data_IF_577484519372
#
_entry.id   IF_577484519372
#
_cell.length_a   1.000
_cell.length_b   1.000
_cell.length_c   1.000
_cell.angle_alpha   90.00
_cell.angle_beta   90.00
_cell.angle_gamma   90.00
#
_symmetry.space_group_name_H-M   'P 1'
#
loop_
_entity.id
_entity.type
_entity.pdbx_description
1 polymer ?
#
# COMPACT_ATOMS: atom_id res chain seq x y z
N UNK A 1 1.71 -13.98 -4.09
CA UNK A 1 1.77 -13.24 -3.08
C UNK A 1 0.59 -12.08 -2.46
N UNK A 2 -0.12 -12.76 -2.15
CA UNK A 2 -1.26 -11.81 -0.97
C UNK A 2 -0.86 -11.52 0.23
N UNK A 3 0.07 -10.62 0.40
CA UNK A 3 0.92 -9.66 1.65
C UNK A 3 -0.27 -9.23 2.16
N UNK A 4 -1.73 -9.20 3.67
CA UNK A 4 -1.62 -8.61 3.73
C UNK A 4 -0.83 -7.82 5.14
N UNK A 5 0.13 -7.98 5.06
CA UNK A 5 1.00 -8.49 6.52
C UNK A 5 1.66 -6.69 6.63
N UNK A 6 1.26 -6.25 7.56
CA UNK A 6 1.32 -4.77 8.05
C UNK A 6 2.75 -4.45 7.40
N UNK A 7 3.41 -3.66 7.32
CA UNK A 7 4.43 -3.03 7.15
C UNK A 7 5.28 -1.66 8.01
N UNK A 8 6.35 -1.79 8.18
CA UNK A 8 6.70 -0.80 8.67
C UNK A 8 7.22 0.70 7.88
N UNK A 9 6.68 1.33 7.42
CA UNK A 9 7.10 2.48 6.08
C UNK A 9 7.12 4.23 7.01
N UNK A 10 8.26 4.43 5.95
CA UNK A 10 8.99 5.29 6.83
C UNK A 10 7.43 6.77 6.96
N UNK A 11 7.75 7.46 7.83
CA UNK A 11 6.57 8.21 8.36
C UNK A 11 5.96 9.10 7.21
N UNK A 12 6.88 9.74 6.30
CA UNK A 12 6.60 10.60 4.86
C UNK A 12 6.11 9.58 4.08
N UNK A 13 6.32 8.71 3.74
CA UNK A 13 6.00 7.86 2.73
C UNK A 13 4.50 7.12 3.04
N UNK A 14 4.42 7.19 4.37
CA UNK A 14 3.08 6.01 4.63
C UNK A 14 2.31 7.70 5.20
N UNK A 15 2.34 8.59 5.55
CA UNK A 15 1.69 10.21 5.32
C UNK A 15 0.98 10.24 3.85
N UNK A 16 1.89 9.91 2.71
CA UNK A 16 1.20 10.52 0.99
C UNK A 16 0.55 9.08 1.07
N UNK A 17 0.64 7.58 0.98
CA UNK A 17 0.18 6.84 1.21
C UNK A 17 -1.49 6.66 1.36
N UNK A 18 -1.42 7.60 3.08
CA UNK A 18 -3.11 7.34 3.62
C UNK A 18 -3.64 8.69 3.20
N UNK A 19 -3.14 9.78 3.01
CA UNK A 19 -3.44 10.54 2.51
C UNK A 19 -4.62 10.44 0.74
N UNK A 20 -3.24 9.67 0.07
CA UNK A 20 -4.34 8.88 -0.86
C UNK A 20 -4.92 8.27 -0.68
N UNK A 21 -5.43 7.57 0.10
CA UNK A 21 -6.76 6.63 0.45
C UNK A 21 -5.58 5.06 0.39
N UNK A 22 -4.60 4.78 0.06
CA UNK A 22 -4.06 3.79 -0.55
C UNK A 22 -3.32 2.66 0.95
N UNK A 23 -3.15 3.40 1.87
CA UNK A 23 -2.91 2.45 3.04
C UNK A 23 -3.50 2.86 4.29
N UNK A 24 -4.09 2.26 5.40
CA UNK A 24 -4.15 2.44 6.15
C UNK A 24 -3.39 2.15 7.93
N UNK A 25 -3.57 2.49 8.52
CA UNK A 25 -2.96 2.67 9.67
C UNK A 25 -3.75 1.26 10.94
N UNK A 26 -2.65 1.02 11.11
CA UNK A 26 -2.96 -0.19 12.37
C UNK A 26 -1.76 0.10 13.39
N UNK A 27 -1.93 1.19 14.64
CA UNK A 27 -0.49 1.65 15.65
C UNK A 27 0.39 1.60 14.11
N UNK A 28 1.63 1.65 14.40
CA UNK A 28 2.90 1.91 13.82
C UNK A 28 3.11 1.21 12.30
N UNK A 29 2.11 0.17 11.82
CA UNK A 29 2.16 -0.32 10.77
C UNK A 29 1.21 -0.34 10.06
N UNK A 30 1.59 -0.13 8.75
CA UNK A 30 0.33 0.24 7.31
C UNK A 30 0.26 -0.98 6.60
N UNK A 31 -1.01 -1.19 6.42
CA UNK A 31 -2.27 -2.42 5.48
C UNK A 31 -2.75 -1.68 4.20
N UNK A 32 -2.55 -2.32 3.28
CA UNK A 32 -3.08 -1.75 1.76
C UNK A 32 -4.34 -1.86 2.38
N UNK A 33 -5.31 -0.69 1.82
CA UNK A 33 -7.02 -0.19 1.73
C UNK A 33 -7.31 -0.83 0.78
N UNK A 34 -7.18 -1.84 -0.31
CA UNK A 34 -8.14 -2.06 -1.23
C UNK A 34 -7.28 -2.71 -2.61
N UNK A 35 -7.42 -4.06 -3.14
CA UNK A 35 -6.97 -4.44 -3.95
C UNK A 35 -7.14 -4.00 -5.82
N UNK A 36 -7.85 -3.10 -6.07
CA UNK A 36 -8.24 -2.19 -7.04
C UNK A 36 -6.34 -1.63 -7.40
N UNK A 37 -6.32 -0.96 -6.54
CA UNK A 37 -4.44 -0.19 -6.37
C UNK A 37 -3.76 -1.19 -6.23
N UNK A 38 -3.89 -2.50 -6.07
CA UNK A 38 -2.80 -3.80 -6.24
C UNK A 38 -2.85 -4.21 -7.66
N UNK A 39 -3.78 -4.05 -8.06
CA UNK A 39 -3.98 -5.29 -9.21
C UNK A 39 -3.64 -3.87 -10.60
N UNK A 40 -4.12 -2.48 -10.44
CA UNK A 40 -3.55 -1.50 -11.00
C UNK A 40 -2.18 -1.56 -11.19
N UNK A 41 -1.05 -1.13 -10.07
CA UNK A 41 0.32 -1.42 -9.83
C UNK A 41 0.57 -3.21 -10.61
N UNK A 42 -0.06 -3.82 -10.42
CA UNK A 42 0.81 -5.40 -10.75
C UNK A 42 0.73 -5.08 -12.10
N UNK A 43 -0.37 -4.33 -12.84
CA UNK A 43 -0.38 -4.48 -14.35
C UNK A 43 0.52 -3.65 -15.01
N UNK A 44 1.03 -2.22 -14.10
CA UNK A 44 1.65 -1.53 -14.45
C UNK A 44 3.33 -1.97 -14.40
N UNK A 45 3.52 -3.01 -13.29
CA UNK A 45 4.58 -3.67 -13.24
C UNK A 45 5.25 -5.17 -14.09
N UNK A 46 4.43 -5.21 -15.34
CA UNK A 46 4.67 -5.72 -16.09
C UNK A 46 5.43 -5.46 -17.51
N UNK A 47 6.94 -5.36 -17.69
CA UNK A 47 7.47 -5.12 -18.98
C UNK A 47 6.31 -5.93 -19.93
N UNK A 48 5.80 -5.28 -20.43
CA UNK A 48 5.74 -5.62 -22.41
C UNK A 48 6.42 -6.61 -23.10
#
# INVERSE_FOLDING_TARGET
VKTNEPILLEPIIAYKLSSMGLIKFDGNKATLTCDLYRQYFRSQQQPH
#
